data_IF_782698232670
#
_entry.id   IF_782698232670
#
_cell.length_a   1.000
_cell.length_b   1.000
_cell.length_c   1.000
_cell.angle_alpha   90.00
_cell.angle_beta   90.00
_cell.angle_gamma   90.00
#
_symmetry.space_group_name_H-M   'P 1'
#
loop_
_entity.id
_entity.type
_entity.pdbx_description
1 polymer ?
#
# COMPACT_ATOMS: atom_id res chain seq x y z
N UNK A 1 4.69 5.96 -8.35
CA UNK A 1 3.35 6.49 -9.52
C UNK A 1 3.55 8.38 -9.84
N UNK A 2 3.94 8.12 -10.98
CA UNK A 2 3.95 9.56 -11.10
C UNK A 2 2.75 10.24 -11.89
N UNK A 3 1.70 10.88 -11.21
CA UNK A 3 0.76 11.34 -11.61
C UNK A 3 1.15 12.61 -12.98
N UNK A 4 0.58 12.93 -14.18
CA UNK A 4 0.65 13.01 -14.89
C UNK A 4 0.63 14.81 -14.79
N UNK A 5 1.17 15.86 -15.28
CA UNK A 5 1.79 17.30 -14.66
C UNK A 5 -0.13 17.70 -14.69
N UNK A 6 -0.95 17.67 -15.27
CA UNK A 6 -2.09 18.47 -16.00
C UNK A 6 -3.06 18.01 -14.78
N UNK A 7 -2.84 16.81 -14.32
CA UNK A 7 -3.59 16.23 -13.05
C UNK A 7 -2.84 16.89 -12.11
N UNK A 8 -1.44 17.01 -11.78
CA UNK A 8 -0.90 17.77 -10.44
C UNK A 8 -1.57 19.24 -10.23
N UNK A 9 -1.38 19.65 -11.10
CA UNK A 9 -2.04 21.06 -11.30
C UNK A 9 -3.36 21.47 -10.70
N UNK A 10 -3.86 20.65 -11.48
CA UNK A 10 -6.09 20.70 -11.28
C UNK A 10 -5.91 20.16 -9.53
N UNK A 11 -4.85 19.41 -9.02
CA UNK A 11 -5.04 18.48 -7.62
C UNK A 11 -4.39 19.70 -6.38
N UNK A 12 -3.91 20.73 -6.82
CA UNK A 12 -3.38 22.01 -6.42
C UNK A 12 -4.57 23.13 -5.52
N UNK A 13 -5.73 23.03 -6.07
CA UNK A 13 -6.53 23.74 -5.93
C UNK A 13 -7.80 23.31 -5.44
N UNK A 14 -7.90 21.54 -4.96
CA UNK A 14 -9.05 20.74 -5.74
C UNK A 14 -9.88 20.50 -4.21
N UNK A 15 -10.35 20.07 -3.83
CA UNK A 15 -10.92 20.04 -2.62
C UNK A 15 -10.76 18.71 -2.78
N UNK A 16 -10.63 18.14 -0.69
CA UNK A 16 -9.87 16.86 -0.47
C UNK A 16 -10.83 16.24 0.22
N UNK A 17 -11.38 14.72 -0.12
CA UNK A 17 -11.90 13.94 0.66
C UNK A 17 -10.70 13.06 0.93
N UNK A 18 -11.15 12.91 2.59
CA UNK A 18 -10.66 11.86 3.07
C UNK A 18 -10.48 10.34 3.41
N UNK A 19 -10.65 9.06 2.81
CA UNK A 19 -10.62 8.12 3.47
C UNK A 19 -10.48 7.77 4.65
N UNK A 20 -11.09 7.32 5.85
CA UNK A 20 -10.51 6.95 7.56
C UNK A 20 -11.57 5.65 7.67
N UNK A 21 -11.13 4.79 7.18
CA UNK A 21 -11.49 3.47 7.02
C UNK A 21 -10.31 2.73 8.26
N UNK A 22 -10.89 2.59 9.27
CA UNK A 22 -10.80 1.64 10.36
C UNK A 22 -9.50 0.45 9.94
N UNK A 23 -8.03 0.67 10.25
CA UNK A 23 -6.94 -0.29 10.36
C UNK A 23 -7.00 -1.54 9.94
N UNK A 24 -7.67 -2.07 10.69
CA UNK A 24 -8.29 -3.74 10.18
C UNK A 24 -8.37 -4.23 8.76
N UNK A 25 -9.78 -3.35 8.38
CA UNK A 25 -10.09 -3.19 6.84
C UNK A 25 -9.26 -2.51 5.62
N UNK A 26 -8.72 -1.93 6.44
CA UNK A 26 -7.58 -1.24 5.46
C UNK A 26 -6.28 -2.49 5.03
N UNK A 27 -6.11 -2.84 6.14
CA UNK A 27 -4.78 -3.91 6.21
C UNK A 27 -5.49 -4.85 5.24
N UNK A 28 -6.79 -5.47 5.09
CA UNK A 28 -7.21 -6.68 5.15
C UNK A 28 -7.45 -6.39 2.94
N UNK A 29 -7.77 -5.20 2.88
CA UNK A 29 -7.66 -4.36 1.54
C UNK A 29 -6.59 -4.77 1.02
N UNK A 30 -5.39 -4.00 1.46
CA UNK A 30 -4.23 -4.47 0.89
C UNK A 30 -3.49 -5.91 0.99
N UNK A 31 -4.12 -6.58 1.83
CA UNK A 31 -3.72 -8.06 1.96
C UNK A 31 -4.28 -8.66 0.60
N UNK A 32 -5.36 -8.60 0.17
CA UNK A 32 -6.22 -8.97 -1.33
C UNK A 32 -5.45 -7.93 -2.78
N UNK A 33 -5.36 -7.23 -2.21
CA UNK A 33 -4.82 -6.26 -3.66
C UNK A 33 -3.58 -6.69 -3.85
N UNK A 34 -2.75 -7.01 -3.02
CA UNK A 34 -1.13 -6.67 -3.21
C UNK A 34 -0.60 -8.28 -3.26
N UNK A 35 -1.26 -9.27 -2.22
CA UNK A 35 -1.01 -10.66 -2.44
C UNK A 35 -1.63 -11.49 -3.32
N UNK A 36 -3.52 -11.06 -3.04
CA UNK A 36 -3.62 -12.29 -3.88
C UNK A 36 -4.33 -12.00 -5.06
N UNK A 37 -4.60 -10.49 -5.71
CA UNK A 37 -5.03 -9.90 -6.90
C UNK A 37 -3.81 -10.08 -7.41
N UNK A 38 -2.45 -9.40 -6.88
CA UNK A 38 -1.50 -8.82 -7.80
C UNK A 38 -0.93 -10.40 -8.03
N UNK A 39 -0.45 -11.57 -7.47
CA UNK A 39 -0.17 -12.36 -7.38
C UNK A 39 -1.03 -13.31 -8.28
N UNK A 40 -2.00 -13.46 -8.55
CA UNK A 40 -2.92 -13.68 -9.45
C UNK A 40 -2.47 -13.07 -11.15
N UNK A 41 -2.31 -11.96 -11.02
CA UNK A 41 -2.39 -11.02 -12.20
C UNK A 41 -0.66 -11.62 -12.65
N UNK A 42 0.10 -11.52 -12.17
CA UNK A 42 1.43 -12.14 -12.65
C UNK A 42 1.63 -13.60 -13.01
N UNK A 43 0.86 -13.99 -12.38
CA UNK A 43 0.86 -15.54 -12.43
C UNK A 43 -0.03 -15.86 -14.19
N UNK A 44 -1.05 -15.23 -14.08
CA UNK A 44 -1.58 -15.03 -15.63
C UNK A 44 -0.94 -14.62 -16.67
N UNK A 45 0.14 -13.48 -16.33
CA UNK A 45 0.27 -12.95 -17.25
C UNK A 45 1.96 -13.67 -17.69
N UNK A 46 2.64 -13.97 -17.52
CA UNK A 46 4.07 -14.92 -16.98
C UNK A 46 3.98 -16.37 -16.79
N UNK A 47 3.04 -16.94 -16.20
CA UNK A 47 2.98 -17.88 -16.05
C UNK A 47 3.28 -18.41 -14.23
N UNK A 48 3.72 -19.90 -13.69
CA UNK A 48 3.80 -19.98 -12.09
C UNK A 48 4.66 -19.00 -12.10
N UNK A 49 6.52 -19.50 -12.80
CA UNK A 49 7.34 -19.94 -11.84
C UNK A 49 8.09 -17.84 -12.81
N UNK A 50 7.66 -17.88 -13.55
CA UNK A 50 7.96 -16.40 -14.18
C UNK A 50 7.30 -15.30 -13.47
N UNK A 51 5.92 -15.64 -13.32
CA UNK A 51 5.06 -14.55 -12.45
C UNK A 51 5.63 -14.51 -11.20
N UNK A 52 5.47 -15.77 -10.42
CA UNK A 52 6.36 -15.75 -8.91
C UNK A 52 7.20 -14.56 -8.77
N UNK A 53 8.57 -14.75 -10.24
CA UNK A 53 9.67 -13.65 -9.81
C UNK A 53 9.48 -12.37 -9.71
N UNK A 54 8.51 -12.16 -10.94
CA UNK A 54 8.63 -10.91 -11.37
C UNK A 54 7.81 -10.18 -9.74
N UNK A 55 6.89 -11.14 -9.55
CA UNK A 55 6.11 -10.65 -8.15
C UNK A 55 6.75 -10.28 -7.26
N UNK A 56 7.71 -11.54 -6.91
CA UNK A 56 8.70 -10.94 -5.65
C UNK A 56 9.71 -9.72 -5.88
N UNK A 57 9.84 -10.07 -7.32
CA UNK A 57 11.09 -8.64 -7.30
C UNK A 57 10.19 -7.36 -7.32
N UNK A 58 8.66 -7.09 -7.54
CA UNK A 58 7.71 -6.27 -7.35
C UNK A 58 7.50 -5.79 -5.98
N UNK A 59 7.55 -6.59 -5.47
CA UNK A 59 7.75 -6.33 -3.89
C UNK A 59 8.91 -5.72 -3.15
N UNK A 60 9.84 -6.85 -3.49
CA UNK A 60 11.25 -5.63 -3.04
C UNK A 60 11.49 -4.84 -3.26
N UNK A 61 11.13 -4.38 -4.69
CA UNK A 61 11.46 -2.91 -5.21
C UNK A 61 10.82 -1.75 -4.92
N UNK A 62 9.07 -2.49 -4.12
CA UNK A 62 8.37 -1.56 -3.32
C UNK A 62 9.02 -0.67 -2.00
N UNK A 63 9.73 -1.99 -1.68
CA UNK A 63 10.81 -1.87 -0.06
C UNK A 63 11.94 -0.86 -0.15
N UNK A 64 12.26 -1.38 -1.21
CA UNK A 64 13.70 -0.81 -1.93
C UNK A 64 13.75 1.06 -2.70
N UNK A 65 12.35 1.50 -3.18
CA UNK A 65 11.91 2.05 -3.73
C UNK A 65 12.07 3.68 -1.82
N UNK A 66 11.52 2.97 -0.89
CA UNK A 66 11.57 3.73 0.17
C UNK A 66 12.83 3.83 1.37
N UNK A 67 13.79 2.93 1.12
CA UNK A 67 15.15 2.13 1.72
C UNK A 67 15.43 3.53 2.55
N UNK A 68 15.97 4.48 2.10
CA UNK A 68 16.41 6.19 2.69
C UNK A 68 15.50 6.76 3.56
N UNK A 69 14.23 6.36 3.33
CA UNK A 69 13.39 7.16 4.46
C UNK A 69 12.85 6.28 5.80
N UNK A 70 13.40 5.10 5.36
CA UNK A 70 13.12 3.63 6.43
C UNK A 70 14.15 3.89 7.29
N UNK A 71 15.14 4.12 6.75
CA UNK A 71 16.39 3.80 7.10
C UNK A 71 17.12 2.54 6.88
N UNK A 72 18.59 2.19 7.19
CA UNK A 72 18.93 0.91 6.48
C UNK A 72 18.83 -0.28 7.62
N UNK A 73 18.52 0.22 8.82
CA UNK A 73 18.59 -1.40 9.50
C UNK A 73 16.94 -1.33 9.46
N UNK A 74 16.40 -0.93 9.25
CA UNK A 74 14.06 -0.85 9.36
C UNK A 74 14.25 -1.66 7.88
N UNK A 75 15.29 -0.90 6.91
CA UNK A 75 15.17 -1.68 5.42
C UNK A 75 15.77 -2.94 5.59
N UNK A 76 16.85 -3.40 6.19
CA UNK A 76 17.27 -4.90 6.21
C UNK A 76 16.29 -5.62 7.09
N UNK A 77 15.22 -5.11 8.15
CA UNK A 77 14.69 -6.00 9.27
C UNK A 77 13.77 -6.35 8.05
N UNK A 78 13.06 -5.29 7.46
CA UNK A 78 11.55 -5.70 6.40
C UNK A 78 11.77 -6.88 5.62
N UNK A 79 12.73 -6.27 4.81
CA UNK A 79 13.34 -7.07 3.65
C UNK A 79 13.69 -8.85 4.17
N UNK A 80 14.29 -8.94 5.41
CA UNK A 80 14.07 -10.26 5.90
C UNK A 80 12.93 -11.21 6.23
N UNK A 81 11.85 -9.71 6.71
CA UNK A 81 10.62 -10.09 6.40
C UNK A 81 9.47 -10.61 5.85
N UNK A 82 9.77 -9.64 4.39
CA UNK A 82 9.67 -9.84 3.38
C UNK A 82 9.70 -11.15 2.72
N UNK A 83 11.33 -11.74 2.92
CA UNK A 83 11.75 -12.81 1.90
C UNK A 83 11.20 -14.48 2.80
N UNK A 84 10.94 -13.87 4.46
CA UNK A 84 10.25 -15.14 5.08
C UNK A 84 8.96 -15.20 4.28
N UNK A 85 8.46 -14.22 4.01
CA UNK A 85 6.54 -14.21 3.75
C UNK A 85 6.69 -14.98 2.98
N UNK A 86 7.80 -14.27 1.57
CA UNK A 86 7.44 -15.22 0.43
C UNK A 86 7.75 -16.64 0.29
N UNK A 87 8.63 -17.11 0.67
CA UNK A 87 8.59 -18.57 1.09
C UNK A 87 7.77 -19.12 2.08
N UNK A 88 6.93 -18.80 2.59
CA UNK A 88 5.91 -19.26 3.59
C UNK A 88 4.56 -19.19 2.46
N UNK A 89 4.42 -17.91 1.90
CA UNK A 89 3.42 -18.11 1.01
C UNK A 89 3.90 -19.13 -0.50
N UNK A 90 4.61 -19.21 -0.77
CA UNK A 90 5.25 -20.36 -1.83
C UNK A 90 5.00 -21.48 -1.37
N UNK A 91 5.33 -21.77 -0.47
CA UNK A 91 4.73 -23.33 0.57
C UNK A 91 3.34 -23.67 0.76
N UNK A 92 2.81 -22.53 1.07
CA UNK A 92 1.77 -22.98 1.78
C UNK A 92 0.49 -22.38 1.34
N UNK A 93 0.55 -21.17 0.48
CA UNK A 93 -0.55 -20.16 -0.26
C UNK A 93 -1.06 -19.20 1.04
N UNK A 94 -0.74 -19.63 1.99
CA UNK A 94 -0.77 -18.63 3.05
C UNK A 94 -0.18 -17.07 2.87
N UNK A 95 -0.78 -15.86 3.23
CA UNK A 95 -0.29 -14.80 3.07
C UNK A 95 0.21 -14.11 4.21
N UNK A 96 -0.78 -14.62 4.99
CA UNK A 96 -0.82 -14.10 6.35
C UNK A 96 0.94 -13.52 7.06
N UNK A 97 1.85 -14.51 6.91
CA UNK A 97 3.40 -14.10 7.28
C UNK A 97 3.67 -12.47 6.63
N UNK A 98 2.95 -12.09 5.63
CA UNK A 98 3.43 -10.62 5.25
C UNK A 98 3.00 -9.30 6.22
N UNK A 99 2.27 -9.99 6.80
CA UNK A 99 1.89 -8.68 8.32
C UNK A 99 2.85 -8.36 8.72
N UNK A 100 3.81 -9.09 9.00
CA UNK A 100 5.29 -9.25 10.12
C UNK A 100 5.96 -7.81 10.08
N UNK A 101 5.92 -7.43 8.48
CA UNK A 101 6.26 -6.61 7.82
C UNK A 101 5.42 -5.42 7.39
N UNK A 102 4.23 -5.75 6.67
CA UNK A 102 2.95 -4.61 6.20
C UNK A 102 2.64 -3.85 7.82
N UNK A 103 2.29 -4.94 8.78
CA UNK A 103 1.64 -3.90 9.84
C UNK A 103 2.30 -2.82 10.45
N UNK A 104 3.93 -3.15 10.67
CA UNK A 104 4.96 -1.82 10.83
C UNK A 104 5.04 -0.95 9.74
N UNK A 105 5.58 -1.48 8.97
CA UNK A 105 5.68 -0.40 7.74
C UNK A 105 4.12 0.47 7.76
N UNK A 106 3.04 0.26 7.95
CA UNK A 106 1.98 1.12 7.79
C UNK A 106 1.65 2.13 8.65
N UNK A 107 1.56 1.63 10.19
CA UNK A 107 2.02 2.59 11.48
C UNK A 107 3.44 3.02 11.87
N UNK A 108 4.34 2.49 10.94
CA UNK A 108 5.12 3.61 11.43
C UNK A 108 5.57 4.39 10.56
N UNK A 109 5.50 4.18 9.02
CA UNK A 109 5.98 5.16 8.12
C UNK A 109 5.10 5.72 7.62
N UNK A 110 4.17 4.77 6.80
CA UNK A 110 2.85 5.38 5.97
C UNK A 110 1.97 6.28 6.85
N UNK A 111 1.31 5.53 7.29
CA UNK A 111 -0.13 6.37 8.38
C UNK A 111 0.79 8.00 9.10
N UNK A 112 2.20 8.08 9.73
CA UNK A 112 2.70 9.17 9.91
C UNK A 112 3.13 10.00 8.75
N UNK A 113 3.11 9.35 7.57
CA UNK A 113 3.48 10.51 6.63
C UNK A 113 2.25 10.52 6.08
N UNK A 114 1.69 9.83 5.94
CA UNK A 114 -0.03 10.59 5.05
C UNK A 114 -0.66 11.95 6.28
N UNK A 115 -0.58 10.96 7.51
CA UNK A 115 -1.04 12.38 8.49
C UNK A 115 -0.22 13.52 8.29
N UNK A 116 0.82 13.84 7.84
CA UNK A 116 1.27 14.80 7.54
C UNK A 116 0.82 15.84 6.45
N UNK A 117 0.76 14.62 5.60
CA UNK A 117 0.49 15.05 3.91
C UNK A 117 -0.96 16.07 4.13
N UNK A 118 -1.70 15.54 5.25
CA UNK A 118 -3.46 15.61 5.28
C UNK A 118 -3.48 17.19 6.38
N UNK A 119 -2.50 17.29 7.08
CA UNK A 119 -2.35 18.22 8.37
C UNK A 119 -2.15 19.37 7.13
N UNK A 120 -1.35 19.67 6.15
CA UNK A 120 -0.97 20.98 5.16
C UNK A 120 -2.21 20.76 3.89
N UNK A 121 -2.88 19.90 4.05
CA UNK A 121 -4.26 20.47 3.66
C UNK A 121 -5.35 20.56 4.14
N UNK A 122 -5.49 20.62 5.68
CA UNK A 122 -6.63 20.67 6.39
C UNK A 122 -7.79 21.65 5.85
N UNK A 123 -7.25 22.43 5.23
CA UNK A 123 -7.90 23.77 4.65
C UNK A 123 -8.91 23.28 3.51
N UNK A 124 -8.41 22.20 2.91
CA UNK A 124 -8.83 22.28 1.60
C UNK A 124 -10.12 20.46 2.34
N UNK A 125 -9.99 20.51 2.78
CA UNK A 125 -10.91 19.00 3.34
C UNK A 125 -12.39 19.51 3.81
N UNK A 126 -12.78 19.18 3.07
CA UNK A 126 -14.50 19.07 2.38
C UNK A 126 -14.90 17.84 3.38
N UNK A 127 -14.59 16.72 3.28
CA UNK A 127 -15.38 15.65 4.16
C UNK A 127 -13.95 14.45 4.78
N UNK A 128 -14.69 13.90 5.77
CA UNK A 128 -14.08 12.97 6.55
C UNK A 128 -14.97 11.48 6.78
N UNK A 129 -14.72 10.53 5.98
CA UNK A 129 -15.44 9.44 6.28
C UNK A 129 -15.35 7.96 6.13
N UNK A 130 -15.71 6.73 6.09
CA UNK A 130 -15.21 5.50 5.76
C UNK A 130 -15.25 5.92 4.54
N UNK A 131 -14.97 5.04 3.62
CA UNK A 131 -15.27 4.68 2.00
C UNK A 131 -17.01 4.67 1.78
N UNK A 132 -17.87 3.85 2.64
CA UNK A 132 -19.07 3.90 2.39
C UNK A 132 -19.64 4.85 2.50
N UNK A 133 -19.66 5.67 3.57
CA UNK A 133 -20.14 7.06 4.05
C UNK A 133 -19.71 8.48 2.81
N UNK A 134 -18.34 7.97 2.29
CA UNK A 134 -18.16 9.17 1.01
C UNK A 134 -18.91 8.77 -0.18
N UNK A 135 -19.03 6.97 -0.30
CA UNK A 135 -19.61 7.12 -1.38
C UNK A 135 -21.34 7.48 -0.90
N UNK A 136 -22.00 7.56 -0.57
CA UNK A 136 -22.84 7.66 0.34
C UNK A 136 -22.90 9.52 -0.33
N UNK A 137 -22.46 10.39 0.21
CA UNK A 137 -21.67 11.62 0.11
C UNK A 137 -21.65 12.17 -1.12
N UNK A 138 -21.01 11.10 -1.84
CA UNK A 138 -20.97 11.78 -3.55
C UNK A 138 -22.10 11.50 -4.30
N UNK A 139 -23.09 10.71 -3.81
CA UNK A 139 -24.23 10.66 -4.60
C UNK A 139 -25.10 11.33 -4.36
N UNK A 140 -25.56 12.01 -3.40
CA UNK A 140 -25.92 13.10 -2.50
C UNK A 140 -26.27 14.29 -3.84
#
# INVERSE_FOLDING_TARGET
NHLPECLRDRMVDAPVVVVEDPFEVRLERLREEYFDHMWADFSAAYGEKAGWKAYSEYLHHGLYAIRRRLGLQRFAEFTALLDAALVEQQRTGSTDAHFSWLVPLLKDYYDPMYGYQLEKKAEKIVYRGTYEEIAEWLDR
#
